data_IF_555953232101
#
_entry.id   IF_555953232101
#
_cell.length_a   1.000
_cell.length_b   1.000
_cell.length_c   1.000
_cell.angle_alpha   90.00
_cell.angle_beta   90.00
_cell.angle_gamma   90.00
#
_symmetry.space_group_name_H-M   'P 1'
#
loop_
_entity.id
_entity.type
_entity.pdbx_description
1 polymer ?
#
# COMPACT_ATOMS: atom_id res chain seq x y z
N UNK A 1 16.00 -27.39 -20.46
CA UNK A 1 15.83 -26.51 -21.36
C UNK A 1 16.16 -25.27 -20.53
N UNK A 2 16.71 -24.20 -21.29
CA UNK A 2 17.08 -23.24 -20.62
C UNK A 2 16.12 -21.88 -20.49
N UNK A 3 16.21 -21.53 -19.40
CA UNK A 3 15.17 -20.06 -19.37
C UNK A 3 15.77 -18.73 -20.08
N UNK A 4 14.48 -18.07 -20.76
CA UNK A 4 14.83 -16.76 -20.84
C UNK A 4 15.18 -16.21 -19.68
N UNK A 5 15.94 -14.87 -20.16
CA UNK A 5 16.11 -13.87 -19.24
C UNK A 5 14.69 -13.19 -18.63
N UNK A 6 15.07 -12.51 -17.68
CA UNK A 6 13.66 -11.53 -16.93
C UNK A 6 13.91 -10.50 -18.11
N UNK A 7 12.50 -9.76 -18.15
CA UNK A 7 12.06 -8.63 -18.71
C UNK A 7 12.02 -7.22 -18.17
N UNK A 8 13.30 -6.34 -18.45
CA UNK A 8 13.20 -5.05 -18.02
C UNK A 8 12.58 -4.02 -18.28
N UNK A 9 11.64 -2.89 -17.63
CA UNK A 9 11.11 -1.99 -18.14
C UNK A 9 12.28 -0.91 -17.31
N UNK A 10 12.31 -0.02 -18.84
CA UNK A 10 12.84 1.19 -18.62
C UNK A 10 11.96 2.36 -19.42
N UNK A 11 12.06 3.40 -18.66
CA UNK A 11 11.58 4.62 -19.08
C UNK A 11 12.13 5.17 -20.58
N UNK A 12 11.05 5.66 -21.11
CA UNK A 12 11.05 5.83 -22.24
C UNK A 12 10.54 7.72 -22.34
N UNK A 13 10.85 8.05 -23.68
CA UNK A 13 9.99 9.96 -23.45
C UNK A 13 8.70 9.97 -24.11
N UNK A 14 8.01 8.63 -24.06
CA UNK A 14 6.26 8.96 -23.99
C UNK A 14 6.14 8.82 -22.95
N UNK A 15 6.68 8.63 -21.59
CA UNK A 15 6.03 8.89 -20.11
C UNK A 15 6.90 10.11 -19.33
N UNK A 16 7.20 10.86 -20.85
CA UNK A 16 7.20 12.67 -20.05
C UNK A 16 5.67 13.22 -20.46
N UNK A 17 4.60 12.23 -21.22
CA UNK A 17 3.33 13.35 -21.45
C UNK A 17 2.73 13.00 -19.72
N UNK A 18 2.98 11.42 -19.05
CA UNK A 18 2.70 11.64 -17.89
C UNK A 18 2.94 12.60 -16.71
N UNK A 19 4.46 12.69 -16.85
CA UNK A 19 5.02 13.76 -15.95
C UNK A 19 4.07 15.42 -16.22
N UNK A 20 3.87 15.64 -17.62
CA UNK A 20 3.23 17.21 -18.20
C UNK A 20 2.17 17.42 -17.56
N UNK A 21 1.52 15.68 -17.83
CA UNK A 21 -0.20 16.09 -16.94
C UNK A 21 -0.15 16.10 -15.75
N UNK A 22 0.40 15.43 -15.07
CA UNK A 22 0.54 15.35 -13.02
C UNK A 22 0.81 16.81 -12.77
N UNK A 23 2.00 17.33 -13.47
CA UNK A 23 2.26 18.66 -13.29
C UNK A 23 1.10 19.75 -13.63
N UNK A 24 0.32 19.72 -14.54
CA UNK A 24 -0.82 20.27 -14.63
C UNK A 24 -1.55 19.91 -13.75
N UNK A 25 -2.09 18.89 -13.68
CA UNK A 25 -3.02 18.42 -12.39
C UNK A 25 -2.60 19.39 -10.67
N UNK A 26 -1.40 19.22 -10.79
CA UNK A 26 -0.99 19.83 -9.44
C UNK A 26 -0.94 21.36 -9.80
N UNK A 27 -1.05 21.80 -10.49
CA UNK A 27 -1.34 23.46 -11.07
C UNK A 27 -2.45 23.82 -11.05
N UNK A 28 -3.79 23.14 -11.22
CA UNK A 28 -4.96 23.77 -10.90
C UNK A 28 -5.50 22.97 -9.72
N UNK A 29 -4.65 22.08 -8.91
CA UNK A 29 -5.13 21.56 -7.76
C UNK A 29 -4.55 22.45 -6.50
N UNK A 30 -3.91 23.53 -6.69
CA UNK A 30 -3.00 24.43 -5.47
C UNK A 30 -4.05 24.58 -4.66
N UNK A 31 -5.41 24.78 -4.92
CA UNK A 31 -6.10 25.27 -3.83
C UNK A 31 -7.05 24.12 -2.33
N UNK A 32 -6.08 22.76 -2.49
CA UNK A 32 -6.86 21.41 -2.13
C UNK A 32 -5.48 20.56 -1.48
N UNK A 33 -4.52 20.63 -2.46
CA UNK A 33 -3.54 19.28 -2.25
C UNK A 33 -2.74 19.81 -1.30
N UNK A 34 -2.35 20.23 -0.05
CA UNK A 34 -1.55 20.14 0.67
C UNK A 34 -1.76 19.31 1.73
N UNK A 35 -2.54 18.11 1.29
CA UNK A 35 -2.31 16.20 2.36
C UNK A 35 -1.36 15.67 1.20
N UNK A 36 -0.57 15.02 1.48
CA UNK A 36 0.18 13.90 1.62
C UNK A 36 -0.96 12.61 1.74
N UNK A 37 -1.56 12.48 0.74
CA UNK A 37 -2.73 11.00 1.16
C UNK A 37 -1.60 10.19 0.17
N UNK A 38 -0.50 9.64 0.82
CA UNK A 38 0.25 8.28 0.40
C UNK A 38 -1.46 7.72 0.22
N UNK A 39 -1.41 7.15 -1.46
CA UNK A 39 -2.62 6.06 -1.71
C UNK A 39 -2.17 4.61 -1.02
N UNK A 40 -1.75 4.59 0.35
CA UNK A 40 -2.13 3.41 1.24
C UNK A 40 -3.21 3.44 0.89
N UNK A 41 -3.63 1.83 0.05
CA UNK A 41 -5.06 1.82 -0.53
C UNK A 41 -5.99 1.68 1.06
N UNK A 42 -6.69 3.03 1.27
CA UNK A 42 -7.70 2.93 2.96
C UNK A 42 -7.68 1.09 3.50
N UNK A 43 -7.50 0.92 4.45
CA UNK A 43 -7.93 -0.56 5.16
C UNK A 43 -9.31 -0.73 4.83
N UNK A 44 -9.80 -1.48 4.13
CA UNK A 44 -11.16 -1.98 3.70
C UNK A 44 -11.86 -1.92 5.23
N UNK A 45 -12.43 -0.60 5.24
CA UNK A 45 -13.14 -0.61 6.36
C UNK A 45 -14.54 -0.66 6.44
N UNK A 46 -14.68 -2.67 5.90
CA UNK A 46 -15.93 -2.83 6.00
C UNK A 46 -16.20 -3.52 7.40
N UNK A 47 -17.30 -2.49 7.92
CA UNK A 47 -17.52 -2.80 9.08
C UNK A 47 -16.99 -3.03 10.64
N UNK A 48 -17.52 -2.86 11.65
CA UNK A 48 -16.84 -3.45 13.09
C UNK A 48 -16.82 -4.81 13.40
N UNK A 49 -15.54 -5.54 12.50
CA UNK A 49 -15.19 -7.00 12.85
C UNK A 49 -14.78 -6.78 13.81
N UNK A 50 -14.53 -7.83 14.59
CA UNK A 50 -13.62 -7.92 15.48
C UNK A 50 -12.35 -8.50 15.27
N UNK A 51 -11.23 -8.00 15.96
CA UNK A 51 -9.62 -8.56 15.56
C UNK A 51 -9.76 -10.21 15.07
N UNK A 52 -10.97 -10.93 15.84
CA UNK A 52 -10.70 -12.21 16.15
C UNK A 52 -11.47 -12.58 14.43
N UNK A 53 -12.34 -11.92 13.86
CA UNK A 53 -13.36 -12.21 13.05
C UNK A 53 -11.96 -12.09 11.52
N UNK A 54 -11.32 -11.19 11.71
CA UNK A 54 -10.23 -10.83 10.77
C UNK A 54 -9.27 -12.29 10.54
N UNK A 55 -9.35 -12.37 12.14
CA UNK A 55 -7.42 -13.61 11.98
C UNK A 55 -8.32 -14.75 11.64
N UNK A 56 -9.63 -15.08 12.06
CA UNK A 56 -10.13 -16.37 11.49
C UNK A 56 -10.49 -16.06 9.55
N UNK A 57 -11.04 -15.20 9.22
CA UNK A 57 -11.23 -14.83 7.73
C UNK A 57 -9.74 -15.29 6.81
N UNK A 58 -8.87 -14.72 7.50
CA UNK A 58 -7.17 -14.73 6.61
C UNK A 58 -6.14 -15.61 7.13
N UNK A 59 -7.01 -17.30 8.28
CA UNK A 59 -5.96 -17.90 8.65
C UNK A 59 -4.84 -17.29 9.78
N UNK A 60 -4.76 -16.19 9.85
CA UNK A 60 -3.63 -15.83 10.90
C UNK A 60 -4.02 -15.78 12.12
N UNK A 61 -3.19 -17.48 12.77
CA UNK A 61 -3.36 -17.53 13.71
C UNK A 61 -1.86 -16.93 15.04
N UNK A 62 -2.41 -15.93 15.51
CA UNK A 62 -1.52 -15.22 16.22
C UNK A 62 -0.15 -15.87 17.15
N UNK A 63 0.95 -16.29 17.03
CA UNK A 63 1.65 -16.97 17.92
C UNK A 63 1.55 -16.01 19.36
N UNK A 64 1.18 -16.99 20.23
CA UNK A 64 1.00 -16.09 21.91
C UNK A 64 2.67 -15.57 21.91
N UNK A 65 2.80 -14.27 21.96
CA UNK A 65 4.03 -14.31 22.16
C UNK A 65 4.49 -14.76 24.18
N UNK A 66 5.17 -15.02 24.42
CA UNK A 66 5.36 -15.35 25.60
C UNK A 66 5.55 -14.63 26.60
N UNK A 67 3.86 -14.51 27.36
CA UNK A 67 4.43 -13.44 28.65
C UNK A 67 5.37 -13.89 29.90
N UNK A 68 6.49 -13.17 29.13
CA UNK A 68 7.52 -13.41 30.13
C UNK A 68 7.13 -13.34 31.34
N UNK A 69 7.79 -13.90 32.55
CA UNK A 69 7.56 -13.90 34.54
C UNK A 69 6.99 -12.30 34.87
N UNK A 70 5.89 -12.22 35.13
CA UNK A 70 6.13 -10.97 35.98
C UNK A 70 7.04 -11.32 37.16
N UNK A 71 7.74 -10.26 36.87
CA UNK A 71 8.75 -10.47 38.23
C UNK A 71 8.26 -10.42 39.39
N UNK A 72 8.33 -10.39 40.62
CA UNK A 72 8.43 -10.62 42.13
C UNK A 72 8.00 -9.24 42.36
#
# INVERSE_FOLDING_TARGET
MIRRPLTEITLKLEDLQEYENFRRDEANNTAVASEMQEDTPKSQAGGTKTTEEIHNRIGYAPKKKPSGPSTV
#
